data_IF_178079437281
#
_entry.id   IF_178079437281
#
_cell.length_a   1.000
_cell.length_b   1.000
_cell.length_c   1.000
_cell.angle_alpha   90.00
_cell.angle_beta   90.00
_cell.angle_gamma   90.00
#
_symmetry.space_group_name_H-M   'P 1'
#
loop_
_entity.id
_entity.type
_entity.pdbx_description
1 polymer ?
#
# COMPACT_ATOMS: atom_id res chain seq x y z
N UNK A 1 -5.62 -10.50 -12.48
CA UNK A 1 -5.63 -9.54 -11.16
C UNK A 1 -3.81 -9.55 -10.78
N UNK A 2 -3.09 -9.45 -11.68
CA UNK A 2 -1.59 -9.80 -10.92
C UNK A 2 -0.92 -8.54 -10.53
N UNK A 3 -1.31 -8.52 -9.10
CA UNK A 3 -0.01 -7.63 -8.91
C UNK A 3 1.09 -8.69 -8.04
N UNK A 4 2.15 -8.71 -9.29
CA UNK A 4 3.43 -9.04 -8.95
C UNK A 4 4.10 -7.79 -9.36
N UNK A 5 4.88 -7.30 -7.91
CA UNK A 5 5.52 -6.11 -7.94
C UNK A 5 6.90 -6.55 -8.18
N UNK A 6 6.85 -6.02 -9.61
CA UNK A 6 8.28 -7.07 -10.79
C UNK A 6 9.22 -5.69 -10.07
N UNK A 7 10.14 -6.54 -9.00
CA UNK A 7 11.52 -6.50 -8.97
C UNK A 7 12.12 -6.80 -10.36
N UNK A 8 13.22 -5.67 -10.77
CA UNK A 8 13.82 -6.17 -11.66
C UNK A 8 14.32 -7.73 -11.65
N UNK A 9 14.71 -8.75 -12.43
CA UNK A 9 15.30 -9.98 -12.20
C UNK A 9 17.28 -8.95 -11.86
N UNK A 10 17.39 -7.82 -11.55
CA UNK A 10 18.35 -7.23 -10.88
C UNK A 10 17.71 -6.49 -10.12
N UNK A 11 17.64 -6.65 -8.72
CA UNK A 11 17.25 -6.20 -7.47
C UNK A 11 16.57 -4.35 -7.44
N UNK A 12 16.42 -4.31 -8.21
CA UNK A 12 16.02 -2.44 -8.30
C UNK A 12 14.30 -2.32 -8.84
N UNK A 13 13.51 -1.18 -8.54
CA UNK A 13 12.37 -0.82 -8.87
C UNK A 13 12.26 -0.99 -10.48
N UNK A 14 11.11 -1.26 -11.12
CA UNK A 14 11.09 -1.41 -12.29
C UNK A 14 10.51 0.31 -12.60
N UNK A 15 11.04 0.98 -14.41
CA UNK A 15 10.76 2.19 -14.26
C UNK A 15 8.79 2.46 -14.29
N UNK A 16 8.37 1.15 -14.19
CA UNK A 16 7.14 1.83 -14.06
C UNK A 16 6.62 1.82 -12.40
N UNK A 17 7.18 1.07 -11.55
CA UNK A 17 6.60 1.20 -10.77
C UNK A 17 7.56 2.67 -10.24
N UNK A 18 8.92 2.88 -10.80
CA UNK A 18 9.08 4.51 -10.39
C UNK A 18 7.96 5.51 -10.78
N UNK A 19 7.24 5.43 -12.02
CA UNK A 19 6.38 6.31 -12.33
C UNK A 19 5.22 6.62 -11.37
N UNK A 20 4.52 5.05 -10.99
CA UNK A 20 3.66 4.51 -10.10
C UNK A 20 3.78 5.50 -8.80
N UNK A 21 4.70 5.45 -8.53
CA UNK A 21 5.49 6.28 -7.16
C UNK A 21 5.30 7.63 -6.98
N UNK A 22 5.64 8.27 -8.06
CA UNK A 22 5.71 9.19 -7.81
C UNK A 22 4.38 9.95 -8.37
N UNK A 23 3.26 9.68 -9.07
CA UNK A 23 2.01 9.73 -9.73
C UNK A 23 1.60 9.45 -8.29
N UNK A 24 1.80 8.48 -7.38
CA UNK A 24 0.83 8.57 -6.25
C UNK A 24 -0.34 6.78 -6.49
N UNK A 25 0.22 6.04 -7.64
CA UNK A 25 -1.12 5.17 -8.03
C UNK A 25 -0.71 3.87 -7.27
N UNK A 26 0.28 3.67 -6.76
CA UNK A 26 0.35 2.10 -6.03
C UNK A 26 -0.29 1.97 -4.40
N UNK A 27 -0.32 0.77 -4.53
CA UNK A 27 -1.19 0.34 -3.58
C UNK A 27 -0.45 0.69 -2.00
N UNK A 28 -1.14 0.68 -1.25
CA UNK A 28 0.10 1.24 -0.24
C UNK A 28 0.47 0.02 0.25
N UNK A 29 0.47 -1.11 0.06
CA UNK A 29 1.57 -2.09 0.60
C UNK A 29 2.67 -2.18 -0.39
N UNK A 30 2.72 -1.91 -1.93
CA UNK A 30 3.43 -1.49 -2.65
C UNK A 30 4.42 -0.47 -2.51
N UNK A 31 3.37 0.44 -2.01
CA UNK A 31 4.09 1.84 -1.31
C UNK A 31 5.05 2.06 -0.42
N UNK A 32 4.75 1.28 0.55
CA UNK A 32 5.35 0.84 1.73
C UNK A 32 6.53 0.00 1.57
N UNK A 33 7.01 -1.16 0.27
CA UNK A 33 8.01 -1.75 -0.27
C UNK A 33 8.89 -0.60 -0.41
N UNK A 34 8.33 0.09 -1.62
CA UNK A 34 8.90 0.83 -2.55
C UNK A 34 9.90 1.73 -1.56
N UNK A 35 8.98 2.45 -0.65
CA UNK A 35 9.73 3.87 0.23
C UNK A 35 11.12 2.77 0.91
N UNK A 36 10.70 1.98 1.25
CA UNK A 36 11.47 1.12 2.31
C UNK A 36 12.95 0.60 1.30
N UNK A 37 12.26 0.38 -0.31
CA UNK A 37 14.13 -0.10 -0.90
C UNK A 37 14.35 1.36 -1.44
N UNK A 38 14.02 2.61 -1.30
CA UNK A 38 14.46 3.96 -1.34
C UNK A 38 15.63 3.99 -0.43
N UNK A 39 14.66 3.55 0.55
CA UNK A 39 16.01 3.53 1.89
C UNK A 39 17.40 3.40 1.74
N UNK A 40 17.39 1.67 0.93
CA UNK A 40 18.80 1.04 0.56
C UNK A 40 19.57 1.01 -0.47
N UNK A 41 18.69 1.97 -1.43
CA UNK A 41 19.19 2.03 -2.94
C UNK A 41 19.26 3.27 -2.98
N UNK A 42 20.31 3.91 -3.61
CA UNK A 42 20.71 4.69 -3.86
C UNK A 42 20.09 5.26 -5.65
N UNK A 43 20.57 4.13 -6.13
CA UNK A 43 19.87 4.37 -7.86
C UNK A 43 18.58 4.65 -8.08
N UNK A 44 17.60 3.53 -7.34
CA UNK A 44 16.11 4.11 -7.36
C UNK A 44 15.63 5.31 -6.75
N UNK A 45 16.55 6.26 -5.54
CA UNK A 45 16.53 7.42 -5.71
C UNK A 45 16.45 8.19 -6.83
N UNK A 46 18.07 7.93 -7.50
CA UNK A 46 18.06 8.51 -8.79
C UNK A 46 16.82 9.04 -9.58
N UNK A 47 16.26 7.73 -9.53
CA UNK A 47 15.38 7.62 -10.86
C UNK A 47 14.25 8.48 -10.28
N UNK A 48 13.63 8.31 -9.06
CA UNK A 48 12.61 8.84 -8.08
C UNK A 48 12.84 10.00 -9.07
N UNK A 49 13.84 10.79 -8.06
CA UNK A 49 14.18 12.40 -8.33
C UNK A 49 14.11 12.85 -9.88
N UNK A 50 14.83 12.29 -10.51
CA UNK A 50 14.40 12.24 -12.00
C UNK A 50 13.69 12.44 -12.47
N UNK A 51 12.30 11.28 -12.00
CA UNK A 51 10.59 11.58 -12.92
C UNK A 51 10.30 12.54 -11.87
N UNK A 52 10.37 12.97 -10.68
CA UNK A 52 9.97 14.29 -10.12
C UNK A 52 10.04 15.32 -10.83
N UNK A 53 11.45 15.31 -11.05
CA UNK A 53 11.89 16.73 -12.00
C UNK A 53 11.21 16.83 -13.27
N UNK A 54 11.15 15.65 -14.13
CA UNK A 54 10.31 15.60 -15.09
C UNK A 54 8.63 16.13 -15.10
N UNK A 55 7.93 15.20 -14.08
CA UNK A 55 6.69 15.19 -13.72
C UNK A 55 6.63 17.43 -13.46
N UNK A 56 7.36 17.87 -12.76
CA UNK A 56 7.74 19.29 -12.06
C UNK A 56 8.07 20.10 -13.54
N UNK A 57 8.87 19.76 -14.66
CA UNK A 57 8.64 20.55 -15.49
C UNK A 57 7.59 20.31 -17.04
N UNK A 58 6.91 19.67 -16.63
CA UNK A 58 5.93 19.18 -17.37
C UNK A 58 4.86 20.30 -16.89
N UNK A 59 4.45 20.19 -15.35
CA UNK A 59 3.40 20.94 -14.85
C UNK A 59 4.19 22.79 -15.16
N UNK A 60 5.31 22.68 -15.05
CA UNK A 60 5.86 24.30 -15.11
C UNK A 60 5.90 24.91 -16.96
N UNK A 61 5.80 24.22 -18.06
CA UNK A 61 6.12 24.41 -19.58
C UNK A 61 4.45 24.60 -19.63
N UNK A 62 3.84 24.45 -18.96
CA UNK A 62 2.25 25.12 -19.01
C UNK A 62 1.40 25.35 -20.41
N UNK A 63 1.30 24.31 -20.93
CA UNK A 63 -0.01 23.98 -22.39
C UNK A 63 -0.95 24.24 -21.25
N UNK A 64 -1.28 24.66 -20.11
CA UNK A 64 -2.70 24.57 -19.29
C UNK A 64 -2.79 26.01 -18.99
N UNK A 65 -2.17 27.12 -19.30
CA UNK A 65 -2.35 28.59 -19.26
C UNK A 65 -3.82 28.81 -19.93
N UNK A 66 -4.08 28.11 -21.28
CA UNK A 66 -5.43 28.53 -21.98
C UNK A 66 -6.48 27.18 -21.40
N UNK A 67 -6.03 26.86 -19.98
CA UNK A 67 -6.51 25.48 -19.29
C UNK A 67 -7.68 26.11 -18.39
N UNK A 68 -8.65 27.24 -18.89
CA UNK A 68 -9.31 27.67 -17.95
C UNK A 68 -10.50 27.06 -16.98
N UNK A 69 -11.06 26.34 -15.82
CA UNK A 69 -12.13 25.50 -15.44
C UNK A 69 -13.03 26.96 -15.20
N UNK A 70 -14.06 26.66 -16.16
CA UNK A 70 -15.70 27.17 -16.36
C UNK A 70 -16.15 27.37 -15.06
N UNK A 71 -16.01 28.79 -15.02
CA UNK A 71 -16.71 29.64 -13.59
C UNK A 71 -17.83 28.86 -13.24
N UNK A 72 -18.72 28.19 -13.78
CA UNK A 72 -20.13 27.61 -13.56
C UNK A 72 -19.61 26.18 -12.89
N UNK A 73 -18.31 25.46 -13.08
CA UNK A 73 -17.60 24.70 -12.14
C UNK A 73 -17.19 24.70 -11.30
N UNK A 74 -16.32 25.90 -11.25
CA UNK A 74 -16.07 26.09 -9.84
C UNK A 74 -17.13 26.84 -8.85
N UNK A 75 -18.45 27.55 -9.57
CA UNK A 75 -19.41 27.71 -8.43
C UNK A 75 -19.77 26.09 -7.33
N UNK A 76 -19.90 25.38 -8.41
CA UNK A 76 -20.80 23.69 -8.09
C UNK A 76 -19.51 22.65 -7.17
N UNK A 77 -18.23 23.05 -7.65
CA UNK A 77 -17.12 22.53 -6.87
C UNK A 77 -17.06 23.16 -5.47
N UNK A 78 -17.69 24.41 -5.28
CA UNK A 78 -17.78 25.40 -3.98
C UNK A 78 -18.69 25.10 -2.91
N UNK A 79 -19.93 24.35 -3.77
CA UNK A 79 -21.48 24.31 -3.19
C UNK A 79 -21.11 22.56 -2.77
N UNK A 80 -19.98 21.69 -3.23
CA UNK A 80 -20.27 20.29 -2.20
C UNK A 80 -20.42 20.43 -0.85
N UNK A 81 -20.03 20.95 0.12
CA UNK A 81 -20.37 21.03 1.22
C UNK A 81 -21.52 20.78 1.85
N UNK A 82 -22.83 21.40 1.04
CA UNK A 82 -24.21 20.99 1.36
C UNK A 82 -25.09 20.06 0.49
N UNK A 83 -24.48 19.00 -0.34
CA UNK A 83 -25.02 18.06 -0.78
C UNK A 83 -24.69 16.81 0.28
N UNK A 84 -24.21 16.90 1.29
CA UNK A 84 -23.72 15.67 1.94
C UNK A 84 -25.12 15.44 3.23
N UNK A 85 -25.80 15.75 3.35
CA UNK A 85 -26.48 15.78 4.40
C UNK A 85 -28.37 14.91 4.52
N UNK A 86 -28.59 14.76 3.03
CA UNK A 86 -29.39 14.26 2.62
C UNK A 86 -29.71 12.89 2.14
N UNK A 87 -28.47 12.19 2.79
CA UNK A 87 -28.74 10.96 2.52
C UNK A 87 -28.03 10.16 3.77
N UNK A 88 -29.02 9.75 4.51
CA UNK A 88 -29.19 9.58 6.25
C UNK A 88 -30.18 8.26 6.68
N UNK A 89 -30.81 8.33 5.83
CA UNK A 89 -31.79 7.12 6.36
C UNK A 89 -32.02 5.95 5.22
N UNK A 90 -31.63 5.03 6.19
CA UNK A 90 -32.32 3.63 5.89
C UNK A 90 -32.11 3.24 7.15
N UNK A 91 -33.15 2.87 7.67
CA UNK A 91 -33.54 2.32 8.84
C UNK A 91 -32.90 0.63 8.97
N UNK A 92 -32.69 0.30 10.08
CA UNK A 92 -32.42 -1.22 10.19
C UNK A 92 -33.23 -2.27 9.87
N UNK A 93 -32.74 -3.43 9.20
CA UNK A 93 -33.25 -4.13 9.22
C UNK A 93 -32.01 -5.43 8.91
N UNK A 94 -32.36 -6.37 10.54
CA UNK A 94 -32.26 -7.81 10.87
C UNK A 94 -32.12 -9.00 9.83
N UNK A 95 -31.54 -9.71 9.48
CA UNK A 95 -31.47 -11.07 9.32
C UNK A 95 -30.52 -11.33 8.83
N UNK A 96 -29.69 -12.64 9.61
CA UNK A 96 -29.84 -14.20 9.68
C UNK A 96 -29.00 -14.63 8.15
N UNK A 97 -27.68 -15.07 8.60
CA UNK A 97 -27.66 -16.61 7.65
C UNK A 97 -27.02 -16.73 6.31
N UNK A 98 -26.13 -17.36 6.16
CA UNK A 98 -25.34 -17.78 5.04
C UNK A 98 -24.62 -19.04 5.37
N UNK A 99 -25.23 -20.43 5.42
CA UNK A 99 -24.23 -21.53 5.56
C UNK A 99 -23.95 -21.68 4.08
N UNK A 100 -23.32 -22.45 3.99
CA UNK A 100 -22.65 -23.15 2.82
C UNK A 100 -21.18 -24.02 2.31
N UNK A 101 -21.14 -24.49 1.96
CA UNK A 101 -20.81 -25.84 1.58
C UNK A 101 -19.09 -26.07 1.73
N UNK A 102 -18.38 -27.49 2.62
CA UNK A 102 -17.64 -27.61 2.75
C UNK A 102 -16.79 -28.29 0.96
N UNK A 103 -16.26 -27.43 0.52
CA UNK A 103 -15.85 -28.32 -1.03
C UNK A 103 -14.36 -28.39 -0.56
N UNK A 104 -14.03 -29.13 -1.07
CA UNK A 104 -12.30 -29.74 -0.92
C UNK A 104 -11.06 -28.96 -1.49
N UNK A 105 -10.22 -28.31 -1.54
CA UNK A 105 -9.21 -27.53 -1.98
C UNK A 105 -8.75 -26.24 -1.60
N UNK A 106 -8.10 -26.20 -0.63
CA UNK A 106 -7.67 -25.25 -0.01
C UNK A 106 -6.73 -23.77 -0.74
N UNK A 107 -7.84 -22.87 -1.52
CA UNK A 107 -7.47 -21.31 -1.83
C UNK A 107 -8.52 -20.89 -1.12
N UNK A 108 -8.18 -20.39 0.24
CA UNK A 108 -9.21 -19.43 0.81
C UNK A 108 -8.30 -17.97 0.20
N UNK A 109 -8.69 -17.18 -0.38
CA UNK A 109 -8.47 -15.82 -0.94
C UNK A 109 -8.77 -14.78 1.03
N UNK A 110 -7.08 -14.86 1.24
CA UNK A 110 -7.22 -14.27 2.72
C UNK A 110 -6.92 -12.31 2.55
N UNK A 111 -8.45 -11.89 3.00
CA UNK A 111 -8.01 -10.74 2.35
C UNK A 111 -7.21 -9.96 3.14
N UNK A 112 -6.36 -8.73 1.88
CA UNK A 112 -5.38 -7.88 2.98
C UNK A 112 -6.04 -7.35 3.35
N UNK A 113 -6.18 -6.59 4.34
CA UNK A 113 -6.56 -4.92 5.08
C UNK A 113 -5.80 -4.40 4.31
N UNK A 114 -6.60 -3.27 4.94
CA UNK A 114 -6.24 -1.45 4.35
C UNK A 114 -4.45 -1.58 5.06
N UNK A 115 -3.88 -2.05 6.07
CA UNK A 115 -2.60 -1.87 6.70
C UNK A 115 -1.59 -3.04 6.07
N UNK A 116 -1.82 -3.35 4.78
CA UNK A 116 -1.62 -4.47 4.14
C UNK A 116 -1.22 -5.98 5.18
N UNK A 117 -1.49 -6.12 5.55
CA UNK A 117 -1.76 -6.97 6.25
C UNK A 117 -3.01 -8.62 6.65
N UNK A 118 -1.95 -9.54 5.58
CA UNK A 118 -2.83 -10.47 5.53
C UNK A 118 -4.08 -10.97 6.29
N UNK A 119 -5.22 -10.58 6.32
CA UNK A 119 -6.09 -10.73 7.59
C UNK A 119 -7.38 -12.26 7.09
N UNK A 120 -6.51 -13.48 7.36
CA UNK A 120 -6.93 -14.60 7.22
C UNK A 120 -8.63 -14.46 8.26
N UNK A 121 -9.55 -14.95 7.41
CA UNK A 121 -10.58 -15.04 7.31
C UNK A 121 -11.17 -15.90 8.67
N UNK A 122 -10.78 -17.06 8.66
CA UNK A 122 -10.71 -18.49 9.86
C UNK A 122 -9.78 -17.91 11.18
N UNK A 123 -10.75 -18.16 11.79
CA UNK A 123 -10.16 -18.22 13.66
C UNK A 123 -9.02 -18.82 13.61
N UNK A 124 -8.68 -19.82 12.95
CA UNK A 124 -7.63 -20.42 13.11
C UNK A 124 -6.03 -19.79 12.27
N UNK A 125 -6.64 -18.93 11.23
CA UNK A 125 -5.45 -18.33 10.61
C UNK A 125 -5.45 -17.07 11.39
N UNK A 126 -6.59 -16.09 12.11
CA UNK A 126 -6.32 -15.19 12.87
C UNK A 126 -5.34 -15.15 14.03
N UNK A 127 -5.59 -16.60 14.80
CA UNK A 127 -4.99 -17.34 15.55
C UNK A 127 -3.31 -17.20 15.75
N UNK A 128 -3.16 -18.42 14.15
CA UNK A 128 -2.07 -18.59 13.36
C UNK A 128 -0.77 -17.13 13.13
N UNK A 129 -1.60 -15.50 12.63
CA UNK A 129 -1.22 -14.82 12.29
C UNK A 129 -0.77 -13.75 13.39
N UNK A 130 -1.71 -13.93 14.68
CA UNK A 130 -1.60 -13.54 16.25
C UNK A 130 -0.14 -14.05 16.38
N UNK A 131 0.22 -15.24 16.77
CA UNK A 131 1.36 -16.34 16.99
C UNK A 131 2.69 -15.44 16.52
N UNK A 132 2.65 -15.73 15.14
CA UNK A 132 3.74 -14.88 14.39
C UNK A 132 4.28 -13.50 14.67
N UNK A 133 2.96 -12.31 14.93
CA UNK A 133 3.40 -11.08 15.24
C UNK A 133 3.93 -11.34 16.55
N UNK A 134 3.42 -11.97 17.73
CA UNK A 134 4.18 -12.41 19.10
C UNK A 134 5.67 -12.59 18.86
N UNK A 135 5.84 -13.57 18.13
CA UNK A 135 7.19 -14.23 17.78
C UNK A 135 8.55 -13.17 17.57
N UNK A 136 7.88 -12.45 16.53
CA UNK A 136 8.64 -11.10 16.39
C UNK A 136 8.99 -10.09 17.23
N UNK A 137 7.84 -9.65 18.01
CA UNK A 137 8.00 -8.56 18.65
C UNK A 137 8.96 -9.47 20.22
N UNK A 138 8.83 -10.69 20.37
CA UNK A 138 9.99 -11.22 21.62
C UNK A 138 11.30 -11.37 20.83
N UNK A 139 11.44 -11.37 19.41
CA UNK A 139 12.78 -12.03 19.26
C UNK A 139 13.88 -11.05 19.03
N UNK A 140 13.98 -9.60 19.96
CA UNK A 140 15.08 -8.66 19.72
C UNK A 140 16.01 -9.08 21.39
N UNK A 141 16.41 -10.13 21.55
CA UNK A 141 17.23 -10.07 22.42
C UNK A 141 18.24 -11.12 22.09
N UNK A 142 19.47 -10.89 21.64
CA UNK A 142 20.20 -11.34 21.04
C UNK A 142 21.45 -11.33 22.46
N UNK A 143 21.32 -13.21 22.60
CA UNK A 143 22.51 -13.16 23.66
C UNK A 143 24.10 -13.08 23.07
N UNK A 144 24.42 -12.22 23.60
CA UNK A 144 26.13 -11.95 23.92
C UNK A 144 26.83 -13.12 23.08
N UNK A 145 27.77 -12.58 22.23
CA UNK A 145 28.90 -13.79 21.65
C UNK A 145 29.60 -13.81 22.97
N UNK A 146 30.13 -15.22 22.46
CA UNK A 146 31.43 -15.37 23.38
C UNK A 146 33.04 -14.71 23.16
N UNK A 147 33.23 -14.83 23.88
CA UNK A 147 34.69 -13.44 23.54
C UNK A 147 35.79 -14.82 23.33
N UNK A 148 36.33 -14.40 21.91
CA UNK A 148 37.67 -15.00 22.02
C UNK A 148 39.20 -14.78 22.96
N UNK A 149 39.46 -15.92 23.86
CA UNK A 149 40.93 -16.00 24.43
C UNK A 149 42.08 -16.01 23.32
N UNK A 150 42.68 -15.09 23.34
CA UNK A 150 44.22 -15.28 22.74
C UNK A 150 45.04 -16.14 23.62
N UNK A 151 45.00 -17.12 23.28
CA UNK A 151 46.36 -18.08 24.03
C UNK A 151 47.80 -17.26 23.94
N UNK A 152 48.48 -17.66 24.04
CA UNK A 152 50.14 -16.80 24.69
C UNK A 152 51.21 -17.77 23.72
#
# INVERSE_FOLDING_TARGET
MTDTGAFSAVGHLTPEVVAALVDGELSRGAEQRAKVHLVHCQECRGEVRAQRQAAERLRDSDPLGDVHISGSLLARLTQIPAVCEESGQVAAEDAGNGSGPATSGDIFSDEVGPDGCRRPNTLSGRMAAAMRRAQRRGGATQPNSPRYRRGR
#
